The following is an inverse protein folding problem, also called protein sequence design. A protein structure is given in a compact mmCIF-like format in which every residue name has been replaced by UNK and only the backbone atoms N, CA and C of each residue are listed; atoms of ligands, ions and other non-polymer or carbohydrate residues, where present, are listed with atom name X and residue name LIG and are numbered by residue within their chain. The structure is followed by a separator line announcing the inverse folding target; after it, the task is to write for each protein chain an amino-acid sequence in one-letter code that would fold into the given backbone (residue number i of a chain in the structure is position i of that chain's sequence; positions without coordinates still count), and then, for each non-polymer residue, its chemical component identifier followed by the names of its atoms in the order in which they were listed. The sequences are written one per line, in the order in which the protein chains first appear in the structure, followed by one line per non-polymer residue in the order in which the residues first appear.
data_IF_198311416104
#
_entry.id   IF_198311416104
#
_cell.length_a   1.000
_cell.length_b   1.000
_cell.length_c   1.000
_cell.angle_alpha   90.00
_cell.angle_beta   90.00
_cell.angle_gamma   90.00
#
_symmetry.space_group_name_H-M   'P 1'
#
loop_
_entity.id
_entity.type
_entity.pdbx_description
1 polymer ?
#
# COMPACT_ATOMS: atom_id res chain seq x y z
N UNK A 1 7.50 -28.07 -75.28
CA UNK A 1 5.95 -27.19 -75.02
C UNK A 1 5.60 -27.61 -73.31
N UNK A 2 6.18 -28.41 -72.62
CA UNK A 2 5.38 -28.70 -71.48
C UNK A 2 6.03 -27.61 -70.20
N UNK A 3 7.60 -27.00 -70.23
CA UNK A 3 8.00 -26.56 -68.70
C UNK A 3 7.46 -25.65 -68.27
N UNK A 4 7.26 -24.71 -69.77
CA UNK A 4 6.49 -23.14 -69.35
C UNK A 4 5.26 -23.24 -68.73
N UNK A 5 4.46 -24.45 -69.15
CA UNK A 5 3.29 -24.09 -68.04
C UNK A 5 3.11 -24.65 -66.65
N UNK A 6 4.06 -25.50 -66.45
CA UNK A 6 4.72 -26.37 -65.35
C UNK A 6 5.02 -25.21 -64.29
N UNK A 7 6.40 -24.23 -65.07
CA UNK A 7 6.74 -23.02 -64.03
C UNK A 7 5.54 -21.69 -64.34
N UNK A 8 4.36 -21.36 -64.84
CA UNK A 8 3.69 -20.33 -64.55
C UNK A 8 2.40 -21.34 -63.91
N UNK A 9 2.34 -22.33 -63.67
CA UNK A 9 1.31 -22.78 -62.41
C UNK A 9 2.28 -22.88 -61.22
N UNK A 10 3.81 -22.99 -61.35
CA UNK A 10 4.01 -23.24 -59.37
C UNK A 10 4.28 -21.68 -59.40
N UNK A 11 4.39 -20.85 -59.86
CA UNK A 11 4.53 -19.73 -60.04
C UNK A 11 3.23 -19.19 -58.88
N UNK A 12 2.06 -19.23 -59.90
CA UNK A 12 0.71 -19.13 -59.62
C UNK A 12 0.25 -19.19 -58.28
N UNK A 13 0.44 -20.54 -57.87
CA UNK A 13 0.58 -21.21 -56.43
C UNK A 13 0.90 -20.74 -55.40
N UNK A 14 2.59 -20.62 -55.55
CA UNK A 14 3.95 -19.82 -54.30
C UNK A 14 2.52 -18.75 -54.13
N UNK A 15 2.42 -17.69 -55.05
CA UNK A 15 1.96 -16.54 -54.80
C UNK A 15 0.11 -16.03 -54.30
N UNK A 16 -0.28 -17.30 -54.95
CA UNK A 16 -1.85 -17.86 -53.74
C UNK A 16 -1.37 -18.39 -52.20
N UNK A 17 -0.61 -19.01 -52.20
CA UNK A 17 -0.06 -19.66 -50.66
C UNK A 17 0.03 -18.55 -50.09
N UNK A 18 1.51 -17.81 -50.70
CA UNK A 18 1.87 -16.25 -50.06
C UNK A 18 1.17 -15.20 -49.41
N UNK A 19 -0.01 -15.07 -50.55
CA UNK A 19 -0.79 -14.02 -50.20
C UNK A 19 -1.96 -14.04 -48.84
N UNK A 20 -2.45 -15.67 -48.54
CA UNK A 20 -3.13 -16.40 -48.38
C UNK A 20 -2.64 -16.50 -46.88
N UNK A 21 -1.10 -16.29 -46.70
CA UNK A 21 -0.51 -16.37 -45.39
C UNK A 21 -0.41 -15.04 -44.80
N UNK A 22 -0.13 -14.01 -45.48
CA UNK A 22 -0.30 -12.72 -45.64
C UNK A 22 -1.99 -12.21 -44.94
N UNK A 23 -2.93 -12.47 -45.55
CA UNK A 23 -4.18 -12.29 -45.26
C UNK A 23 -4.80 -13.20 -44.17
N UNK A 24 -3.92 -14.42 -43.75
CA UNK A 24 -4.15 -15.02 -42.70
C UNK A 24 -3.74 -14.70 -41.16
N UNK A 25 -2.08 -13.85 -41.61
CA UNK A 25 -1.60 -13.01 -40.29
C UNK A 25 -2.14 -11.83 -40.02
N UNK A 26 -2.83 -11.20 -41.07
CA UNK A 26 -3.66 -10.07 -40.92
C UNK A 26 -5.25 -10.26 -40.24
N UNK A 27 -5.89 -11.37 -40.56
CA UNK A 27 -6.92 -11.40 -39.40
C UNK A 27 -6.54 -12.20 -38.47
N UNK A 28 -5.88 -12.78 -38.46
CA UNK A 28 -5.87 -14.08 -36.97
C UNK A 28 -4.64 -13.47 -36.10
N UNK A 29 -3.28 -12.91 -36.55
CA UNK A 29 -2.63 -12.52 -36.02
C UNK A 29 -2.86 -11.26 -35.44
N UNK A 30 -3.70 -10.25 -36.07
CA UNK A 30 -4.40 -8.80 -34.93
C UNK A 30 -5.32 -9.41 -34.05
N UNK A 31 -5.08 -9.70 -32.85
CA UNK A 31 -5.89 -9.67 -31.74
C UNK A 31 -6.03 -8.08 -31.37
N UNK A 32 -7.88 -7.75 -31.83
CA UNK A 32 -8.04 -6.50 -32.03
C UNK A 32 -7.72 -5.90 -30.29
N UNK A 33 -7.82 -4.58 -30.36
CA UNK A 33 -7.05 -3.76 -28.84
C UNK A 33 -8.18 -4.08 -27.89
N UNK A 34 -9.74 -3.91 -28.50
CA UNK A 34 -10.39 -4.84 -27.21
C UNK A 34 -10.26 -5.77 -26.58
N UNK A 35 -10.08 -7.36 -27.35
CA UNK A 35 -9.64 -8.42 -26.67
C UNK A 35 -8.25 -8.73 -25.93
N UNK A 36 -7.54 -8.04 -26.46
CA UNK A 36 -6.40 -7.67 -25.55
C UNK A 36 -6.62 -7.21 -24.25
N UNK A 37 -7.53 -5.82 -24.23
CA UNK A 37 -8.11 -5.36 -23.00
C UNK A 37 -8.61 -6.26 -22.29
N UNK A 38 -9.36 -7.11 -22.64
CA UNK A 38 -10.07 -7.71 -21.61
C UNK A 38 -9.36 -9.27 -21.21
N UNK A 39 -8.67 -9.57 -21.72
CA UNK A 39 -7.20 -10.58 -22.03
C UNK A 39 -6.25 -10.42 -20.46
N UNK A 40 -6.16 -9.52 -20.58
CA UNK A 40 -5.17 -8.33 -19.04
C UNK A 40 -5.76 -8.00 -18.36
N UNK A 41 -7.16 -7.22 -18.24
CA UNK A 41 -7.71 -7.35 -17.30
C UNK A 41 -8.11 -8.60 -16.08
N UNK A 42 -8.30 -9.90 -17.08
CA UNK A 42 -8.26 -10.83 -16.48
C UNK A 42 -7.25 -11.94 -16.10
N UNK A 43 -6.34 -11.37 -16.74
CA UNK A 43 -4.40 -12.06 -16.14
C UNK A 43 -4.62 -11.34 -15.30
N UNK A 44 -4.24 -10.26 -14.67
CA UNK A 44 -4.32 -8.95 -13.72
C UNK A 44 -4.72 -9.74 -12.58
N UNK A 45 -6.27 -9.71 -12.63
CA UNK A 45 -7.30 -9.73 -11.53
C UNK A 45 -6.78 -11.56 -11.24
N UNK A 46 -6.59 -12.58 -11.92
CA UNK A 46 -5.92 -13.86 -11.74
C UNK A 46 -5.17 -13.70 -10.88
N UNK A 47 -4.01 -12.98 -11.29
CA UNK A 47 -2.64 -12.85 -10.49
C UNK A 47 -2.54 -12.40 -9.53
N UNK A 48 -3.68 -11.10 -9.44
CA UNK A 48 -3.48 -10.49 -7.94
C UNK A 48 -4.33 -11.23 -6.54
N UNK A 49 -5.36 -12.28 -7.39
CA UNK A 49 -6.05 -13.32 -6.48
C UNK A 49 -5.26 -14.18 -5.92
N UNK A 50 -4.10 -14.76 -6.74
CA UNK A 50 -3.23 -16.02 -6.69
C UNK A 50 -2.20 -14.88 -5.55
N UNK A 51 -2.36 -13.68 -5.06
CA UNK A 51 -1.23 -13.45 -5.08
C UNK A 51 0.40 -13.22 -5.21
N UNK A 52 0.28 -13.32 -6.90
CA UNK A 52 0.88 -12.94 -7.87
C UNK A 52 0.86 -11.15 -8.65
N UNK A 53 1.67 -10.50 -7.02
CA UNK A 53 1.11 -9.27 -7.36
C UNK A 53 2.32 -8.42 -8.40
N UNK A 54 3.58 -8.91 -8.39
CA UNK A 54 4.69 -8.71 -9.73
C UNK A 54 3.71 -8.74 -10.81
N UNK A 55 3.05 -10.04 -11.34
CA UNK A 55 2.16 -10.46 -12.68
C UNK A 55 1.46 -9.30 -13.19
N UNK A 56 0.42 -9.30 -11.63
CA UNK A 56 -0.48 -8.36 -11.74
C UNK A 56 -0.35 -7.12 -12.05
N UNK A 57 0.81 -6.41 -11.30
CA UNK A 57 1.28 -5.03 -11.90
C UNK A 57 2.17 -4.90 -13.58
N UNK A 58 2.48 -6.00 -13.84
CA UNK A 58 3.05 -6.15 -15.10
C UNK A 58 1.67 -5.98 -15.90
N UNK A 59 0.75 -6.57 -15.95
CA UNK A 59 -0.28 -6.65 -16.65
C UNK A 59 -1.77 -5.75 -16.43
N UNK A 60 -1.67 -5.02 -15.56
CA UNK A 60 -1.91 -3.13 -15.69
C UNK A 60 -1.40 -2.28 -16.01
N UNK A 61 0.19 -2.51 -15.85
CA UNK A 61 1.28 -1.25 -16.53
C UNK A 61 0.78 -1.65 -17.97
N UNK A 62 1.08 -3.23 -19.12
CA UNK A 62 0.55 -2.94 -19.85
C UNK A 62 -1.08 -2.07 -20.22
N UNK A 63 -1.72 -2.52 -19.18
CA UNK A 63 -3.07 -2.34 -20.18
C UNK A 63 -3.43 -0.53 -19.58
N UNK A 64 -2.69 0.06 -19.27
CA UNK A 64 -2.63 1.62 -18.84
C UNK A 64 -1.40 2.03 -19.56
N UNK A 65 -0.66 1.73 -19.66
CA UNK A 65 0.52 2.86 -20.65
C UNK A 65 0.10 2.45 -21.39
N UNK A 66 0.21 1.22 -22.38
CA UNK A 66 0.47 0.70 -23.55
C UNK A 66 -1.04 0.55 -24.25
N UNK A 67 -2.22 0.28 -23.79
CA UNK A 67 -3.33 -0.22 -24.05
C UNK A 67 -4.24 1.43 -24.33
N UNK A 68 -3.46 2.09 -23.13
CA UNK A 68 -4.34 3.52 -23.35
C UNK A 68 -5.12 3.48 -22.30
N UNK A 69 -5.92 2.13 -21.28
CA UNK A 69 -7.30 2.28 -21.13
C UNK A 69 -7.02 2.84 -19.27
N UNK A 70 -7.02 4.03 -19.32
CA UNK A 70 -6.54 4.99 -17.80
C UNK A 70 -7.89 5.76 -17.62
N UNK A 71 -8.96 4.32 -17.41
CA UNK A 71 -10.06 5.19 -16.88
C UNK A 71 -9.28 4.72 -14.86
N UNK A 72 -9.78 5.50 -14.01
CA UNK A 72 -9.68 5.34 -12.68
C UNK A 72 -9.64 4.04 -12.18
N UNK A 73 -10.20 2.74 -12.43
CA UNK A 73 -10.94 1.87 -12.26
C UNK A 73 -9.31 0.67 -12.22
N UNK A 74 -9.04 1.01 -13.07
CA UNK A 74 -7.47 0.75 -14.14
C UNK A 74 -6.13 1.24 -13.25
N UNK A 75 -6.09 2.52 -13.14
CA UNK A 75 -5.72 3.68 -12.65
C UNK A 75 -5.18 3.05 -11.19
N UNK A 76 -6.36 2.79 -10.19
CA UNK A 76 -6.87 2.25 -8.84
C UNK A 76 -5.92 1.20 -8.56
N UNK A 77 -6.23 0.04 -9.58
CA UNK A 77 -6.05 -1.16 -9.27
C UNK A 77 -4.50 -1.46 -9.82
N UNK A 78 -3.82 -0.75 -10.71
CA UNK A 78 -2.27 -0.49 -10.95
C UNK A 78 -1.76 0.07 -10.00
N UNK A 79 -2.00 1.00 -8.91
CA UNK A 79 -1.48 1.37 -8.21
C UNK A 79 -1.72 0.79 -6.92
N UNK A 80 -2.73 0.00 -6.59
CA UNK A 80 -2.79 -0.95 -5.77
C UNK A 80 -1.93 -2.42 -6.12
N UNK A 81 -1.44 -2.92 -6.87
CA UNK A 81 -0.76 -4.19 -7.46
C UNK A 81 1.00 -3.47 -7.17
N UNK A 82 1.02 -2.12 -7.79
CA UNK A 82 2.20 -1.83 -7.79
C UNK A 82 2.75 -1.77 -5.89
N UNK A 83 1.88 -0.81 -5.07
CA UNK A 83 2.31 -0.79 -3.56
C UNK A 83 2.01 -2.83 -2.87
N UNK A 84 1.37 -3.22 -3.54
CA UNK A 84 1.74 -4.91 -2.55
C UNK A 84 2.82 -5.64 -3.63
N UNK A 85 2.74 -5.59 -4.75
CA UNK A 85 4.22 -6.10 -5.75
C UNK A 85 5.79 -5.66 -4.59
N UNK A 86 5.55 -4.49 -4.90
CA UNK A 86 6.36 -3.81 -3.48
C UNK A 86 6.77 -4.51 -2.49
N UNK A 87 5.77 -3.93 -1.77
CA UNK A 87 5.60 -4.65 -0.28
C UNK A 87 6.42 -6.40 -0.26
N UNK A 88 5.73 -7.36 -1.15
CA UNK A 88 5.75 -8.47 -1.36
C UNK A 88 7.39 -8.87 -1.69
N UNK A 89 7.81 -7.87 -2.76
CA UNK A 89 9.15 -8.11 -3.05
C UNK A 89 10.60 -7.61 -1.86
N UNK A 90 10.24 -6.75 -1.71
CA UNK A 90 10.83 -6.57 -0.42
C UNK A 90 10.99 -6.94 1.04
N UNK A 91 9.81 -7.78 1.18
CA UNK A 91 9.73 -8.92 2.35
C UNK A 91 10.77 -9.84 2.10
N UNK A 92 10.87 -10.11 0.69
CA UNK A 92 11.82 -11.51 0.63
C UNK A 92 10.92 -12.56 1.34
N UNK A 93 11.28 -13.94 0.79
CA UNK A 93 10.53 -15.45 1.09
C UNK A 93 9.78 -15.46 2.19
N UNK A 94 10.38 -14.00 3.03
CA UNK A 94 9.95 -14.24 4.45
C UNK A 94 8.45 -14.27 4.95
N UNK A 95 7.55 -14.78 4.50
CA UNK A 95 6.15 -14.80 4.97
C UNK A 95 5.66 -14.50 6.42
N UNK A 96 6.96 -14.80 7.23
CA UNK A 96 6.42 -14.77 8.40
C UNK A 96 7.33 -14.22 9.09
N UNK A 97 7.08 -12.88 9.89
CA UNK A 97 7.46 -12.72 11.54
C UNK A 97 8.52 -11.88 11.05
N UNK A 98 8.74 -10.42 11.00
CA UNK A 98 9.86 -9.81 11.03
C UNK A 98 9.12 -7.97 10.89
N UNK A 99 9.68 -7.18 11.57
CA UNK A 99 9.13 -5.64 11.76
C UNK A 99 10.01 -5.77 10.03
N UNK A 100 9.52 -4.96 9.21
CA UNK A 100 10.39 -4.68 7.79
C UNK A 100 11.27 -3.76 8.50
N UNK A 101 12.69 -4.67 7.86
CA UNK A 101 13.97 -4.23 8.49
C UNK A 101 14.23 -2.49 8.02
N UNK A 102 15.34 -1.86 7.73
CA UNK A 102 15.43 -0.63 7.12
C UNK A 102 15.58 -0.98 5.81
N UNK A 103 16.38 -2.13 5.60
CA UNK A 103 17.00 -2.64 3.73
C UNK A 103 15.39 -2.75 3.46
N UNK A 104 14.68 -3.70 3.60
CA UNK A 104 13.26 -3.95 3.39
C UNK A 104 12.80 -2.98 3.27
N UNK A 105 12.34 -1.96 4.13
CA UNK A 105 11.89 -0.72 4.31
C UNK A 105 12.32 0.68 2.66
N UNK A 106 13.41 0.28 2.69
CA UNK A 106 14.10 1.31 1.44
C UNK A 106 13.89 0.63 0.27
N UNK A 107 13.77 -0.90 0.47
CA UNK A 107 13.54 -1.44 -0.92
C UNK A 107 12.32 -1.16 -1.45
N UNK A 108 11.17 -1.54 -0.30
CA UNK A 108 9.98 -1.05 -0.93
C UNK A 108 9.68 0.46 -1.16
N UNK A 109 10.51 1.27 -0.22
CA UNK A 109 10.34 2.96 -1.06
C UNK A 109 10.81 3.24 -2.83
N UNK A 110 11.89 2.34 -2.61
CA UNK A 110 12.56 2.16 -3.91
C UNK A 110 11.41 1.68 -5.14
N UNK A 111 10.85 0.71 -5.05
CA UNK A 111 9.93 0.00 -5.39
C UNK A 111 8.52 0.73 -5.80
N UNK A 112 8.42 1.08 -5.01
CA UNK A 112 7.07 2.03 -4.92
C UNK A 112 7.09 3.11 -5.70
N UNK A 113 8.38 3.85 -5.49
CA UNK A 113 8.89 4.77 -6.72
C UNK A 113 8.94 3.79 -8.43
N UNK A 114 9.54 3.46 -8.30
CA UNK A 114 9.87 2.63 -9.95
C UNK A 114 8.59 2.35 -10.61
N UNK A 115 7.51 1.82 -9.75
CA UNK A 115 6.68 1.60 -9.99
C UNK A 115 5.19 2.72 -10.44
N UNK A 116 5.77 4.07 -10.02
CA UNK A 116 4.75 4.78 -10.36
C UNK A 116 3.86 4.55 -9.04
N UNK A 117 3.81 3.81 -8.25
CA UNK A 117 2.43 4.16 -7.40
C UNK A 117 2.37 5.09 -6.77
N UNK A 118 2.62 6.19 -5.97
CA UNK A 118 2.14 7.18 -5.67
C UNK A 118 1.85 8.40 -6.99
N UNK A 119 2.43 8.51 -7.93
CA UNK A 119 2.13 9.15 -9.13
C UNK A 119 0.19 8.90 -9.51
N UNK A 120 0.60 7.36 -9.68
CA UNK A 120 -1.07 7.33 -9.64
C UNK A 120 -2.24 7.02 -8.54
N UNK A 121 -1.89 7.33 -7.36
CA UNK A 121 -2.98 7.59 -6.41
C UNK A 121 -2.89 9.37 -6.94
N UNK A 122 -1.89 10.18 -6.58
CA UNK A 122 -1.79 11.61 -7.05
C UNK A 122 -2.98 11.65 -8.05
N UNK A 123 -2.78 11.75 -8.99
CA UNK A 123 -3.80 11.79 -10.44
C UNK A 123 -5.19 11.43 -9.57
N UNK A 124 -5.43 10.14 -9.64
CA UNK A 124 -6.96 9.78 -8.66
C UNK A 124 -7.40 10.96 -7.23
N UNK A 125 -6.50 11.63 -6.62
CA UNK A 125 -6.87 12.42 -5.75
C UNK A 125 -7.05 13.84 -6.16
N UNK A 126 -6.50 14.29 -7.42
CA UNK A 126 -6.71 15.67 -8.43
C UNK A 126 -8.42 15.56 -7.85
N UNK A 127 -8.62 17.02 -8.46
CA UNK A 127 -9.70 17.63 -8.64
C UNK A 127 -10.60 17.69 -9.68
N UNK A 128 -11.82 17.35 -9.86
CA UNK A 128 -12.35 16.55 -10.72
C UNK A 128 -12.56 15.23 -10.88
N UNK A 129 -11.84 14.46 -10.27
CA UNK A 129 -11.91 12.69 -9.99
C UNK A 129 -13.32 12.54 -9.10
N UNK A 130 -13.84 11.57 -9.80
CA UNK A 130 -14.59 11.11 -9.34
C UNK A 130 -14.69 10.82 -7.66
N UNK A 131 -15.53 11.00 -6.39
CA UNK A 131 -15.32 11.63 -4.89
C UNK A 131 -14.97 9.82 -4.54
N UNK A 132 -15.56 8.73 -5.58
CA UNK A 132 -15.53 7.00 -4.73
C UNK A 132 -14.30 6.59 -5.17
N UNK A 133 -13.36 7.21 -6.56
CA UNK A 133 -12.04 6.65 -6.41
C UNK A 133 -10.91 7.84 -5.61
N UNK A 134 -11.51 8.77 -5.79
CA UNK A 134 -10.52 9.75 -4.62
C UNK A 134 -10.17 9.99 -3.65
N UNK A 135 -11.81 9.28 -2.91
CA UNK A 135 -11.34 8.65 -1.55
C UNK A 135 -10.18 7.23 -1.16
N UNK A 136 -10.30 6.19 -1.90
CA UNK A 136 -9.99 5.18 -1.56
C UNK A 136 -8.43 5.53 -2.49
N UNK A 137 -8.39 6.11 -3.01
CA UNK A 137 -6.75 6.76 -3.03
C UNK A 137 -6.18 7.59 -2.27
N UNK A 138 -6.79 8.49 -1.18
CA UNK A 138 -6.76 9.37 -0.12
C UNK A 138 -6.61 7.50 0.63
N UNK A 139 -7.37 6.62 1.27
CA UNK A 139 -7.22 5.99 1.87
C UNK A 139 -6.31 5.21 2.06
N UNK A 140 -5.71 4.68 0.55
CA UNK A 140 -4.48 3.79 0.33
C UNK A 140 -3.32 4.63 0.53
N UNK A 141 -2.72 5.94 -0.08
CA UNK A 141 -1.87 6.68 0.58
C UNK A 141 -1.86 6.74 1.70
N UNK A 142 -2.62 6.82 2.58
CA UNK A 142 -3.14 6.72 4.33
C UNK A 142 -1.92 5.69 4.71
N UNK A 143 -2.69 4.50 4.31
CA UNK A 143 -2.12 3.50 4.53
C UNK A 143 -0.80 3.23 3.64
N UNK A 144 -0.23 3.58 2.73
CA UNK A 144 1.37 3.51 2.58
C UNK A 144 1.85 4.49 3.55
N UNK A 145 1.36 6.00 3.80
CA UNK A 145 2.14 6.48 4.81
C UNK A 145 2.45 6.18 6.04
N UNK A 146 1.56 4.96 6.61
CA UNK A 146 1.57 4.68 7.60
C UNK A 146 2.67 3.10 7.83
N UNK A 147 2.74 2.73 6.72
CA UNK A 147 3.66 1.54 6.49
C UNK A 147 5.21 1.97 6.01
N UNK A 148 5.00 3.27 5.06
CA UNK A 148 6.56 3.80 5.08
C UNK A 148 7.49 4.71 6.03
N UNK A 149 6.71 4.88 7.35
CA UNK A 149 6.71 5.75 8.03
C UNK A 149 8.40 5.58 8.97
N UNK A 150 8.99 6.40 8.84
CA UNK A 150 9.93 6.24 9.75
C UNK A 150 10.09 5.83 11.09
N UNK A 151 10.93 4.88 11.58
CA UNK A 151 10.52 3.71 13.36
C UNK A 151 11.56 5.09 14.55
N UNK A 152 12.50 6.18 13.58
CA UNK A 152 12.50 6.90 14.84
C UNK A 152 11.48 8.02 14.62
N UNK A 153 11.19 8.94 13.96
CA UNK A 153 9.86 9.82 14.34
C UNK A 153 8.62 8.96 13.25
N UNK A 154 8.00 8.35 14.45
CA UNK A 154 6.90 7.24 13.84
C UNK A 154 5.65 8.89 14.05
N UNK A 155 5.33 10.05 14.92
CA UNK A 155 4.64 10.42 14.81
C UNK A 155 4.33 11.15 13.82
N UNK A 156 5.05 11.92 12.72
CA UNK A 156 5.39 12.15 11.64
C UNK A 156 4.54 11.25 10.39
N UNK A 157 4.86 10.16 10.34
CA UNK A 157 4.59 9.13 9.42
C UNK A 157 2.95 9.03 9.79
N UNK A 158 2.59 9.26 11.18
CA UNK A 158 0.98 9.00 11.34
C UNK A 158 0.39 9.91 11.13
N UNK A 159 0.78 11.59 11.60
CA UNK A 159 0.13 12.04 11.11
C UNK A 159 0.01 12.36 9.62
N UNK A 160 0.78 12.41 8.82
CA UNK A 160 0.24 12.13 7.32
C UNK A 160 -0.66 11.05 6.92
N UNK A 161 -0.59 9.88 7.71
CA UNK A 161 -1.41 8.57 7.12
C UNK A 161 -2.83 9.39 7.75
N UNK A 162 -3.23 10.07 9.12
CA UNK A 162 -4.25 10.74 9.35
C UNK A 162 -4.72 11.99 8.32
N UNK A 163 -4.02 12.27 8.18
CA UNK A 163 -4.30 13.48 7.00
C UNK A 163 -5.28 13.10 5.68
N UNK A 164 -4.20 11.74 5.38
CA UNK A 164 -4.73 10.67 3.91
C UNK A 164 -6.13 10.54 4.40
N UNK A 165 -6.29 9.85 5.23
CA UNK A 165 -7.79 9.58 5.65
C UNK A 165 -9.07 10.46 6.11
N UNK A 166 -8.26 11.41 6.29
CA UNK A 166 -9.79 12.91 6.56
C UNK A 166 -9.20 13.20 5.13
N UNK A 167 -8.89 13.49 4.00
CA UNK A 167 -9.14 13.40 2.53
C UNK A 167 -10.15 12.51 2.05
N UNK A 168 -9.66 11.02 2.47
CA UNK A 168 -10.47 10.14 2.30
C UNK A 168 -11.95 10.57 2.63
N UNK A 169 -12.30 10.88 4.35
CA UNK A 169 -13.44 11.20 4.75
C UNK A 169 -13.93 12.26 4.09
N UNK A 170 -13.51 13.16 3.50
CA UNK A 170 -14.22 14.75 3.19
C UNK A 170 -14.76 14.09 1.37
N UNK A 171 -14.08 13.05 0.94
CA UNK A 171 -14.44 12.98 -0.28
C UNK A 171 -15.62 11.92 -0.30
N UNK A 172 -15.26 10.88 0.55
CA UNK A 172 -16.97 10.41 0.94
C UNK A 172 -16.81 10.00 2.21
N UNK A 173 -17.75 10.70 2.96
CA UNK A 173 -18.04 10.29 4.43
C UNK A 173 -18.71 8.94 4.64
N UNK A 174 -19.13 8.29 3.97
CA UNK A 174 -19.42 6.67 3.91
C UNK A 174 -18.01 6.07 3.86
N UNK A 175 -17.22 6.23 3.40
CA UNK A 175 -15.84 5.33 3.21
C UNK A 175 -15.49 4.94 4.99
N UNK A 176 -16.21 3.43 5.22
CA UNK A 176 -16.29 2.51 6.37
C UNK A 176 -14.39 2.05 6.46
N UNK A 177 -13.85 1.79 5.66
CA UNK A 177 -12.33 1.43 5.86
C UNK A 177 -11.23 3.31 6.04
N UNK A 178 -11.93 4.02 5.52
CA UNK A 178 -11.06 5.30 5.91
C UNK A 178 -11.05 5.91 7.52
N UNK A 179 -13.05 6.03 7.83
CA UNK A 179 -12.91 5.90 9.04
C UNK A 179 -12.88 5.13 10.12
N UNK A 180 -12.59 3.65 9.86
CA UNK A 180 -11.83 2.81 10.74
C UNK A 180 -10.26 3.26 10.82
N UNK A 181 -9.73 3.83 10.08
CA UNK A 181 -8.47 3.60 9.42
C UNK A 181 -8.00 5.40 10.30
N UNK A 182 -8.69 6.31 10.19
CA UNK A 182 -8.55 7.53 10.70
C UNK A 182 -8.84 7.25 12.27
N UNK A 183 -9.99 6.45 12.96
CA UNK A 183 -10.22 6.50 14.42
C UNK A 183 -9.18 5.37 14.78
N UNK A 184 -7.96 4.57 14.01
CA UNK A 184 -7.39 3.72 14.82
C UNK A 184 -6.10 4.47 14.76
N UNK A 185 -5.56 5.63 13.85
CA UNK A 185 -4.70 6.01 13.84
C UNK A 185 -4.53 7.52 14.49
N UNK A 186 -5.67 7.98 15.18
CA UNK A 186 -5.84 9.10 16.05
C UNK A 186 -5.73 8.59 17.31
N UNK A 187 -6.40 7.20 17.75
CA UNK A 187 -5.87 6.59 18.89
C UNK A 187 -4.78 6.28 19.15
N UNK A 188 -3.67 5.73 18.48
CA UNK A 188 -2.24 5.58 18.35
C UNK A 188 -1.74 6.91 18.62
N UNK A 189 -2.04 8.07 17.89
CA UNK A 189 -1.26 9.57 18.06
C UNK A 189 -1.34 9.94 19.19
N UNK A 190 -2.63 9.92 19.95
CA UNK A 190 -3.34 10.48 21.67
C UNK A 190 -3.44 9.71 22.27
N UNK A 191 -2.44 8.29 22.05
CA UNK A 191 -2.54 7.70 23.52
C UNK A 191 -1.49 7.71 24.61
N UNK A 192 -0.36 8.33 24.07
CA UNK A 192 0.80 8.43 24.63
C UNK A 192 0.30 9.52 25.51
N UNK A 193 -0.11 10.82 25.41
CA UNK A 193 -0.54 11.86 26.09
C UNK A 193 -1.89 11.42 26.79
N UNK A 194 -2.86 10.81 26.19
CA UNK A 194 -4.18 9.81 27.27
C UNK A 194 -3.31 9.59 28.25
N UNK A 195 -3.04 8.52 28.61
CA UNK A 195 -1.47 7.79 29.63
C UNK A 195 -1.23 8.71 30.56
N UNK A 196 -0.30 9.92 29.65
CA UNK A 196 0.49 10.55 30.55
C UNK A 196 -0.56 11.37 31.64
N UNK A 197 -1.29 11.99 30.80
CA UNK A 197 -2.57 12.51 31.57
C UNK A 197 -3.14 11.78 32.71
N UNK A 198 -3.74 10.43 32.69
CA UNK A 198 -3.75 9.69 33.67
C UNK A 198 -2.93 9.39 35.02
N UNK A 199 -1.57 9.40 34.38
CA UNK A 199 -0.25 9.39 35.19
C UNK A 199 -0.45 10.43 36.05
N UNK A 200 -0.28 11.88 35.24
CA UNK A 200 -0.16 13.12 36.03
C UNK A 200 -1.62 13.02 37.63
N UNK A 201 -2.93 12.56 37.06
CA UNK A 201 -3.81 12.50 37.78
C UNK A 201 -3.56 11.86 38.83
N UNK A 202 -2.99 10.34 38.84
CA UNK A 202 -2.74 9.57 40.02
C UNK A 202 -1.48 10.27 40.89
N UNK A 203 -0.75 10.39 40.40
CA UNK A 203 0.61 11.59 40.96
C UNK A 203 -0.26 12.23 42.00
N UNK A 204 -0.84 13.46 41.60
CA UNK A 204 -1.28 14.07 42.11
C UNK A 204 -2.24 13.75 43.12
N UNK A 205 -2.80 12.61 43.37
CA UNK A 205 -3.52 11.99 44.22
C UNK A 205 -2.30 11.09 45.14
N UNK A 206 -1.14 11.28 44.62
CA UNK A 206 0.19 10.39 45.67
C UNK A 206 -0.21 9.14 44.98
N UNK A 207 -1.00 8.56 44.42
CA UNK A 207 -1.17 7.16 44.31
C UNK A 207 0.01 6.64 43.27
N UNK A 208 1.27 6.64 43.36
CA UNK A 208 2.65 6.48 43.01
C UNK A 208 2.54 5.16 42.46
N UNK A 209 2.15 4.02 43.15
CA UNK A 209 2.01 2.43 42.74
C UNK A 209 1.10 3.00 41.35
N UNK A 210 -0.25 3.23 41.59
CA UNK A 210 -0.73 3.33 40.38
C UNK A 210 -0.05 3.81 39.08
N UNK A 211 0.02 5.10 39.14
CA UNK A 211 0.43 5.45 38.28
C UNK A 211 1.68 4.93 37.61
N UNK A 212 2.56 3.93 38.20
CA UNK A 212 3.75 3.17 37.82
C UNK A 212 3.38 2.01 37.15
N UNK A 213 1.90 1.22 37.21
CA UNK A 213 1.51 0.12 37.36
C UNK A 213 0.87 0.61 35.97
N UNK A 214 -0.06 1.95 35.67
CA UNK A 214 -0.63 1.93 34.70
C UNK A 214 0.39 2.62 33.40
N UNK A 215 1.96 2.83 33.75
CA UNK A 215 2.75 3.66 32.67
C UNK A 215 3.39 1.64 32.02
N UNK A 216 3.77 0.47 32.89
CA UNK A 216 4.02 -0.41 32.61
C UNK A 216 2.77 -1.26 32.31
N UNK A 217 1.90 -0.96 32.28
CA UNK A 217 0.97 -1.84 31.52
C UNK A 217 0.79 -1.01 30.12
N UNK A 218 1.31 0.42 29.59
CA UNK A 218 1.41 1.11 28.97
C UNK A 218 2.39 0.48 27.58
N UNK A 219 3.69 -0.02 28.25
CA UNK A 219 4.67 -0.21 27.71
C UNK A 219 4.44 -1.43 26.99
N UNK A 220 3.39 -2.35 27.19
CA UNK A 220 3.41 -3.80 26.63
C UNK A 220 2.24 -3.28 25.33
N UNK A 221 1.89 -2.47 25.24
CA UNK A 221 0.69 -1.61 24.17
C UNK A 221 1.60 -1.05 23.25
N UNK A 222 2.22 0.07 23.37
CA UNK A 222 2.83 0.92 23.24
C UNK A 222 4.57 1.17 23.30
N UNK A 223 5.66 0.05 22.25
CA UNK A 223 6.97 0.67 21.83
C UNK A 223 7.38 2.07 22.29
N UNK A 224 6.54 2.86 21.52
CA UNK A 224 6.85 4.52 21.64
C UNK A 224 6.75 4.79 23.46
N UNK A 225 6.09 4.11 24.12
CA UNK A 225 5.55 4.89 25.48
C UNK A 225 6.50 4.48 26.44
N UNK A 226 6.63 2.82 26.28
CA UNK A 226 8.21 2.71 26.88
C UNK A 226 9.98 3.26 26.41
N UNK A 227 10.20 3.54 25.06
CA UNK A 227 10.98 4.22 24.99
C UNK A 227 11.02 5.19 25.51
N UNK A 228 10.15 6.59 25.87
CA UNK A 228 9.91 7.83 26.19
C UNK A 228 9.71 7.58 27.65
N UNK A 229 9.14 7.00 28.28
CA UNK A 229 9.02 7.31 29.57
C UNK A 229 9.52 5.77 30.69
N UNK A 230 10.43 5.26 30.22
CA UNK A 230 11.40 4.39 30.96
C UNK A 230 11.61 5.30 32.17
N UNK A 231 12.43 6.01 31.79
CA UNK A 231 12.88 6.54 33.26
C UNK A 231 11.92 6.88 33.91
N UNK A 232 10.83 7.80 33.50
CA UNK A 232 9.71 7.90 34.44
C UNK A 232 9.27 6.77 35.64
N UNK A 233 8.87 5.60 34.97
CA UNK A 233 9.20 4.54 35.82
C UNK A 233 10.43 4.35 36.66
N UNK A 234 11.56 4.25 36.83
CA UNK A 234 12.42 4.45 37.61
C UNK A 234 12.32 5.35 38.19
N UNK A 235 11.87 6.61 38.19
CA UNK A 235 11.62 7.93 39.03
C UNK A 235 10.62 7.08 40.34
N UNK A 236 9.34 6.54 39.81
CA UNK A 236 8.43 6.18 40.24
C UNK A 236 8.21 5.48 41.64
N UNK A 237 9.51 4.51 40.81
CA UNK A 237 9.99 3.36 41.85
C UNK A 237 10.30 3.72 42.67
N UNK A 238 11.82 4.43 42.85
CA UNK A 238 12.28 5.44 43.60
C UNK A 238 11.80 6.39 45.06
N UNK A 239 10.49 6.87 44.30
CA UNK A 239 9.28 7.58 45.16
C UNK A 239 8.89 6.65 46.21
N UNK A 240 7.96 5.86 45.77
CA UNK A 240 7.60 4.52 46.09
C UNK A 240 8.47 3.81 47.35
N UNK A 241 9.63 3.52 46.93
CA UNK A 241 10.77 3.11 47.75
C UNK A 241 10.85 3.98 49.07
N UNK A 242 10.89 5.68 49.11
CA UNK A 242 11.21 6.59 49.73
C UNK A 242 9.75 6.54 50.76
N UNK A 243 8.59 6.46 50.21
CA UNK A 243 7.43 6.46 50.69
C UNK A 243 7.50 5.56 51.84
N UNK A 244 7.87 4.25 51.40
CA UNK A 244 7.90 3.43 52.34
C UNK A 244 8.60 3.46 53.83
N UNK A 245 9.72 3.75 53.48
CA UNK A 245 10.79 3.50 54.27
C UNK A 245 10.49 5.15 55.46
N UNK A 246 9.56 6.34 54.62
CA UNK A 246 9.37 7.27 56.08
C UNK A 246 7.99 6.60 56.59
N UNK A 247 7.84 5.44 56.61
CA UNK A 247 5.75 5.10 56.91
C UNK A 247 6.80 3.74 58.37
N UNK A 248 8.07 3.69 58.28
CA UNK A 248 9.03 2.45 58.89
C UNK A 248 9.28 2.75 59.99
#
# INVERSE_FOLDING_TARGET
MNDDRVLRLAAFSLTLVGTALVVFAFVFGRMTKAVRTHTLAREARSSYTSAKYSDALSSLQFLVDTLGFKNEGAQINLAHAGFLAARYDSAGRARDSHPVDSTSLNRMKELISLNGTLVNYDKLTAPGVDDYYGSRAYNQLGVIAYNLRDRQDETAGMTEAAEHFRNALRKDPENDYARYNYELIRYRIDYPEMIMGRVRELIRRRNYKGARDLLKDAFDRDAQIRRNYEDYVIRLENIIRIDSLSRS
#
